data_IF_602453034719
#
_entry.id   IF_602453034719
#
_cell.length_a   1.000
_cell.length_b   1.000
_cell.length_c   1.000
_cell.angle_alpha   90.00
_cell.angle_beta   90.00
_cell.angle_gamma   90.00
#
_symmetry.space_group_name_H-M   'P 1'
#
loop_
_entity.id
_entity.type
_entity.pdbx_description
1 polymer ?
#
# COMPACT_ATOMS: atom_id res chain seq x y z
N UNK A 1 11.44 2.84 -13.64
CA UNK A 1 11.00 3.80 -12.59
C UNK A 1 10.77 5.33 -13.58
N UNK A 2 11.74 5.81 -14.57
CA UNK A 2 11.50 7.11 -14.99
C UNK A 2 9.72 6.80 -15.73
N UNK A 3 9.57 5.70 -16.49
CA UNK A 3 8.04 5.97 -17.49
C UNK A 3 7.01 5.85 -16.11
N UNK A 4 7.27 5.03 -15.11
CA UNK A 4 5.41 4.85 -14.31
C UNK A 4 5.80 6.08 -13.73
N UNK A 5 6.40 6.82 -13.47
CA UNK A 5 6.45 8.23 -12.67
C UNK A 5 5.60 9.41 -13.16
N UNK A 6 6.21 9.14 -15.14
CA UNK A 6 5.77 9.85 -15.83
C UNK A 6 3.83 9.13 -15.66
N UNK A 7 3.52 8.27 -15.98
CA UNK A 7 2.81 7.44 -16.59
C UNK A 7 1.53 8.52 -15.19
N UNK A 8 2.07 7.99 -13.49
CA UNK A 8 1.58 8.62 -12.87
C UNK A 8 1.43 10.50 -12.52
N UNK A 9 2.56 10.98 -12.80
CA UNK A 9 2.36 12.49 -12.90
C UNK A 9 1.27 12.33 -14.24
N UNK A 10 1.01 11.82 -15.46
CA UNK A 10 0.08 12.21 -16.21
C UNK A 10 -1.52 11.76 -16.21
N UNK A 11 -1.52 10.36 -15.13
CA UNK A 11 -2.77 9.98 -14.41
C UNK A 11 -3.08 11.46 -13.74
N UNK A 12 -2.46 11.99 -12.47
CA UNK A 12 -2.64 12.98 -11.98
C UNK A 12 -3.01 14.52 -12.69
N UNK A 13 -2.03 15.09 -13.46
CA UNK A 13 -2.41 15.78 -13.94
C UNK A 13 -3.75 15.97 -14.86
N UNK A 14 -4.32 14.55 -15.75
CA UNK A 14 -5.31 14.06 -16.30
C UNK A 14 -6.46 14.18 -15.41
N UNK A 15 -6.37 13.81 -14.09
CA UNK A 15 -7.44 13.96 -12.98
C UNK A 15 -7.56 14.85 -12.59
N UNK A 16 -6.45 15.38 -12.32
CA UNK A 16 -6.90 17.55 -11.98
C UNK A 16 -7.39 17.90 -12.76
N UNK A 17 -7.15 17.98 -14.55
CA UNK A 17 -8.43 18.57 -15.72
C UNK A 17 -9.77 18.27 -15.90
N UNK A 18 -9.46 16.71 -15.54
CA UNK A 18 -10.81 16.51 -15.15
C UNK A 18 -12.03 16.60 -14.27
N UNK A 19 -11.21 17.31 -13.03
CA UNK A 19 -12.00 18.09 -11.97
C UNK A 19 -12.29 19.13 -12.33
N UNK A 20 -11.20 19.76 -13.22
CA UNK A 20 -12.04 21.30 -13.79
C UNK A 20 -13.32 21.47 -14.35
N UNK A 21 -13.32 20.66 -15.35
CA UNK A 21 -14.25 20.42 -16.42
C UNK A 21 -15.18 19.41 -16.19
N UNK A 22 -15.42 18.86 -14.90
CA UNK A 22 -16.50 17.91 -14.20
C UNK A 22 -17.97 18.76 -14.73
N UNK A 23 -18.72 18.14 -15.13
CA UNK A 23 -20.24 18.50 -15.82
C UNK A 23 -21.07 18.79 -14.17
N UNK A 24 -21.19 20.06 -14.16
CA UNK A 24 -22.68 20.55 -13.64
C UNK A 24 -23.34 19.84 -13.53
N UNK A 25 -23.69 18.89 -12.97
CA UNK A 25 -25.19 18.46 -12.22
C UNK A 25 -25.80 18.88 -11.07
N UNK A 26 -26.63 20.04 -11.65
CA UNK A 26 -27.40 20.91 -10.48
C UNK A 26 -27.88 19.91 -10.28
N UNK A 27 -27.18 19.65 -8.86
CA UNK A 27 -28.21 19.29 -7.61
C UNK A 27 -28.60 20.46 -6.79
N UNK A 28 -29.79 20.68 -6.69
CA UNK A 28 -30.51 22.22 -5.85
C UNK A 28 -28.94 22.20 -4.63
N UNK A 29 -29.04 23.67 -4.70
CA UNK A 29 -28.23 23.96 -3.97
C UNK A 29 -28.64 24.00 -2.02
N UNK A 30 -29.44 23.46 -2.05
CA UNK A 30 -29.74 23.48 -0.89
C UNK A 30 -29.92 22.03 0.13
N UNK A 31 -29.80 20.88 -0.70
CA UNK A 31 -29.53 19.71 -0.26
C UNK A 31 -28.23 19.15 -0.05
N UNK A 32 -26.94 19.79 -0.29
CA UNK A 32 -25.81 19.08 -0.02
C UNK A 32 -25.49 19.41 1.39
N UNK A 33 -25.26 17.85 2.23
CA UNK A 33 -24.83 17.87 3.56
C UNK A 33 -23.61 18.25 3.74
N UNK A 34 -23.03 19.42 4.40
CA UNK A 34 -21.85 20.36 4.88
C UNK A 34 -21.44 18.84 5.59
N UNK A 35 -20.54 17.52 5.25
CA UNK A 35 -19.55 17.19 5.38
C UNK A 35 -18.35 17.15 5.92
N UNK A 36 -17.93 18.61 5.53
CA UNK A 36 -16.88 19.28 5.71
C UNK A 36 -16.46 19.55 7.46
N UNK A 37 -17.86 20.15 8.00
CA UNK A 37 -17.41 20.28 8.88
C UNK A 37 -17.18 19.59 10.35
N UNK A 38 -16.80 18.30 9.85
CA UNK A 38 -16.56 17.35 10.82
C UNK A 38 -15.14 17.38 10.88
N UNK A 39 -14.56 17.73 12.33
CA UNK A 39 -12.77 17.68 12.25
C UNK A 39 -12.06 16.42 12.15
N UNK A 40 -13.35 15.59 12.90
CA UNK A 40 -12.08 14.16 12.82
C UNK A 40 -12.94 13.00 11.83
N UNK A 41 -12.08 12.14 11.19
CA UNK A 41 -12.96 10.74 10.44
C UNK A 41 -11.99 9.36 11.19
N UNK A 42 -12.69 8.45 10.73
CA UNK A 42 -11.99 7.05 11.28
C UNK A 42 -12.45 6.63 9.96
N UNK A 43 -11.90 5.47 10.04
CA UNK A 43 -11.95 4.61 8.84
C UNK A 43 -11.35 3.09 8.71
N UNK A 44 -11.67 2.48 7.62
CA UNK A 44 -10.58 0.58 7.29
C UNK A 44 -10.51 1.43 5.43
N UNK A 45 -9.75 0.64 5.20
CA UNK A 45 -9.31 0.28 3.77
C UNK A 45 -8.89 -1.00 3.51
N UNK A 46 -9.17 -1.46 2.40
CA UNK A 46 -9.19 -3.04 2.23
C UNK A 46 -9.12 -3.31 0.74
N UNK A 47 -7.78 -3.64 0.06
CA UNK A 47 -7.55 -4.06 -0.68
C UNK A 47 -6.55 -4.96 -0.99
N UNK A 48 -5.56 -5.59 -2.35
CA UNK A 48 -4.71 -5.98 -2.78
C UNK A 48 -3.46 -5.02 -3.19
N UNK A 49 -2.45 -5.46 -2.43
CA UNK A 49 -1.28 -5.05 -2.92
C UNK A 49 -0.32 -5.95 -3.62
N UNK A 50 0.92 -5.35 -4.31
CA UNK A 50 1.96 -5.78 -4.84
C UNK A 50 3.10 -5.68 -4.98
N UNK A 51 4.21 -6.50 -4.50
CA UNK A 51 5.42 -6.22 -4.61
C UNK A 51 6.45 -5.85 -5.95
N UNK A 52 6.74 -5.32 -6.77
CA UNK A 52 7.34 -5.60 -8.41
C UNK A 52 9.26 -5.72 -8.45
N UNK A 53 9.40 -5.54 -7.34
CA UNK A 53 11.12 -4.94 -7.61
C UNK A 53 11.61 -5.55 -6.21
N UNK A 54 11.49 -6.64 -5.72
CA UNK A 54 11.88 -7.66 -4.53
C UNK A 54 13.36 -8.24 -5.40
N UNK A 55 14.23 -8.44 -5.11
CA UNK A 55 15.42 -8.64 -5.05
C UNK A 55 16.03 -9.52 -3.87
N UNK A 56 16.69 -10.45 -3.99
CA UNK A 56 17.23 -10.85 -2.89
C UNK A 56 18.79 -11.47 -3.13
N UNK A 57 19.60 -10.90 -2.80
CA UNK A 57 20.66 -11.08 -3.03
C UNK A 57 21.49 -12.77 -2.43
N UNK A 58 22.06 -13.56 -3.22
CA UNK A 58 22.88 -14.20 -2.16
C UNK A 58 24.38 -14.21 -1.81
N UNK A 59 24.66 -15.00 -0.83
CA UNK A 59 26.09 -14.67 -0.93
C UNK A 59 27.25 -14.59 -1.58
N UNK A 60 26.72 -15.27 -2.65
CA UNK A 60 27.48 -15.20 -3.88
C UNK A 60 27.57 -14.43 -4.69
N UNK A 61 26.89 -13.31 -4.68
CA UNK A 61 26.69 -12.21 -5.43
C UNK A 61 25.93 -12.48 -6.43
N UNK A 62 24.80 -13.83 -6.64
CA UNK A 62 23.46 -13.74 -7.61
C UNK A 62 22.64 -12.82 -6.49
N UNK A 63 21.67 -12.15 -7.81
CA UNK A 63 20.51 -11.51 -7.71
C UNK A 63 19.52 -12.30 -8.20
N UNK A 64 18.63 -12.63 -6.34
CA UNK A 64 17.00 -13.68 -6.74
C UNK A 64 15.95 -13.09 -6.99
N UNK A 65 15.43 -12.81 -8.34
CA UNK A 65 13.97 -12.03 -7.95
C UNK A 65 13.40 -12.76 -7.59
N UNK A 66 12.82 -11.73 -6.32
CA UNK A 66 11.07 -12.45 -5.84
C UNK A 66 9.71 -11.89 -6.14
N UNK A 67 9.75 -11.69 -7.49
CA UNK A 67 8.21 -10.94 -8.04
C UNK A 67 7.84 -11.12 -8.94
N UNK A 68 6.18 -11.14 -9.08
CA UNK A 68 5.69 -9.84 -8.47
C UNK A 68 5.52 -11.25 -6.95
N UNK A 69 5.56 -10.27 -5.86
CA UNK A 69 4.31 -10.92 -4.78
C UNK A 69 3.50 -9.90 -5.03
N UNK A 70 1.86 -10.76 -4.95
CA UNK A 70 0.65 -9.88 -5.15
C UNK A 70 0.22 -10.50 -3.11
N UNK A 71 -1.01 -10.02 -2.77
CA UNK A 71 -1.36 -10.24 -1.95
C UNK A 71 -2.15 -9.41 -1.09
N UNK A 72 -3.07 -9.28 -0.10
CA UNK A 72 -4.06 -8.62 0.92
C UNK A 72 -3.65 -7.66 1.39
N UNK A 73 -4.15 -6.26 1.15
CA UNK A 73 -3.86 -5.15 2.09
C UNK A 73 -5.26 -4.97 2.89
N UNK A 74 -5.19 -4.29 4.25
CA UNK A 74 -5.96 -4.06 5.36
C UNK A 74 -5.00 -2.58 5.67
N UNK A 75 -5.70 -1.30 6.13
CA UNK A 75 -5.21 -0.09 6.54
C UNK A 75 -6.58 0.32 7.35
N UNK A 76 -6.60 0.14 8.66
CA UNK A 76 -7.11 1.32 9.55
C UNK A 76 -6.71 2.79 9.41
N UNK A 77 -7.28 4.10 9.62
CA UNK A 77 -7.61 4.63 9.01
C UNK A 77 -7.92 6.32 10.05
N UNK A 78 -6.89 6.91 10.71
CA UNK A 78 -7.57 8.09 11.32
C UNK A 78 -7.33 9.25 10.46
N UNK A 79 -8.08 10.25 10.22
CA UNK A 79 -7.82 11.07 9.58
C UNK A 79 -8.72 12.69 10.71
N UNK A 80 -7.73 14.04 10.58
CA UNK A 80 -8.12 15.40 11.28
C UNK A 80 -8.13 16.45 10.13
N UNK A 81 -8.89 17.17 9.64
CA UNK A 81 -8.83 17.98 9.28
C UNK A 81 -8.67 19.29 10.29
N UNK A 82 -7.52 20.25 10.06
CA UNK A 82 -6.96 20.87 10.59
C UNK A 82 -8.35 22.34 11.16
N UNK A 83 -8.80 22.37 9.94
CA UNK A 83 -10.03 24.04 10.18
C UNK A 83 -11.00 23.10 9.41
N UNK A 84 -11.99 23.92 9.72
CA UNK A 84 -13.24 23.60 9.10
C UNK A 84 -13.59 24.07 7.97
N UNK A 85 -14.60 23.70 6.66
CA UNK A 85 -13.80 23.43 5.48
C UNK A 85 -12.50 23.42 4.96
N UNK A 86 -11.74 22.86 5.66
CA UNK A 86 -10.44 22.26 4.83
C UNK A 86 -10.82 21.09 4.27
N UNK A 87 -10.64 21.61 2.39
CA UNK A 87 -9.95 20.34 1.89
C UNK A 87 -8.94 19.53 2.20
N UNK A 88 -8.00 19.63 3.33
CA UNK A 88 -7.04 19.60 3.57
C UNK A 88 -7.03 18.41 4.71
N UNK A 89 -6.50 17.07 4.45
CA UNK A 89 -6.56 16.56 6.11
C UNK A 89 -4.97 15.90 6.06
N UNK A 90 -4.66 15.63 7.71
CA UNK A 90 -3.37 15.06 8.19
C UNK A 90 -4.60 13.68 8.45
N UNK A 91 -3.71 12.93 7.79
CA UNK A 91 -3.96 11.22 8.40
C UNK A 91 -3.03 10.39 8.75
N UNK A 92 -3.07 9.47 9.93
CA UNK A 92 -2.63 8.32 10.53
C UNK A 92 -3.21 7.23 9.81
N UNK A 93 -2.15 6.34 8.87
CA UNK A 93 -2.75 4.90 8.72
C UNK A 93 -1.96 3.97 8.98
N UNK A 94 -2.04 2.45 9.16
CA UNK A 94 -1.63 1.56 9.40
C UNK A 94 -1.67 0.49 8.56
N UNK A 95 -1.02 0.96 7.77
CA UNK A 95 -0.94 -0.21 6.50
C UNK A 95 -0.99 -1.41 7.03
N UNK A 96 -1.20 -2.77 6.35
CA UNK A 96 -0.94 -4.09 6.79
C UNK A 96 -0.89 -4.88 5.34
N UNK A 97 0.09 -5.61 5.23
CA UNK A 97 0.40 -6.73 3.94
C UNK A 97 0.63 -7.61 4.17
N UNK A 98 -0.07 -8.58 3.47
CA UNK A 98 0.39 -9.71 3.60
C UNK A 98 -0.17 -10.52 2.08
N UNK A 99 2.24 -10.52 1.51
CA UNK A 99 2.14 -10.77 0.13
C UNK A 99 3.36 -12.17 -0.26
N UNK A 100 2.19 -12.87 -1.05
CA UNK A 100 2.84 -13.93 -1.41
C UNK A 100 3.54 -14.17 -2.87
N UNK A 101 4.32 -15.14 -2.64
CA UNK A 101 5.33 -15.32 -4.36
C UNK A 101 5.70 -17.18 -3.99
N UNK A 102 5.02 -17.57 -5.14
CA UNK A 102 5.01 -19.08 -5.20
C UNK A 102 6.40 -19.62 -6.16
N UNK A 103 7.50 -20.17 -5.67
CA UNK A 103 8.28 -20.24 -7.16
C UNK A 103 8.41 -21.43 -7.68
N UNK A 104 7.96 -21.88 -8.52
CA UNK A 104 8.15 -23.85 -9.19
C UNK A 104 9.46 -23.93 -9.65
N UNK A 105 9.90 -24.58 -8.94
CA UNK A 105 11.37 -25.08 -9.31
C UNK A 105 11.12 -26.05 -10.52
N UNK A 106 11.22 -26.29 -11.74
CA UNK A 106 10.90 -27.27 -12.96
C UNK A 106 11.37 -28.33 -13.37
N UNK A 107 12.96 -28.05 -12.38
CA UNK A 107 14.27 -29.40 -13.25
C UNK A 107 14.85 -30.26 -11.98
N UNK A 108 14.51 -29.97 -10.68
CA UNK A 108 14.71 -31.61 -9.92
C UNK A 108 13.87 -31.49 -8.43
N UNK A 109 13.14 -32.99 -8.82
CA UNK A 109 12.22 -33.48 -7.25
C UNK A 109 11.41 -31.95 -7.06
N UNK A 110 10.28 -31.96 -7.50
CA UNK A 110 9.62 -30.41 -7.29
C UNK A 110 9.71 -30.19 -5.99
N UNK A 111 10.91 -29.25 -5.83
CA UNK A 111 10.43 -28.08 -4.21
C UNK A 111 10.10 -26.98 -4.58
N UNK A 112 8.42 -27.07 -3.69
CA UNK A 112 8.24 -25.53 -4.26
C UNK A 112 8.36 -24.52 -2.80
N UNK A 113 8.95 -23.56 -3.66
CA UNK A 113 9.52 -22.64 -2.53
C UNK A 113 8.15 -21.40 -2.53
N UNK A 114 7.73 -21.50 -1.17
CA UNK A 114 6.52 -20.10 -0.59
C UNK A 114 7.85 -18.97 -0.72
N UNK A 115 7.20 -17.70 -0.66
CA UNK A 115 7.50 -16.84 -0.10
C UNK A 115 6.78 -15.93 0.38
N UNK A 116 6.80 -15.73 2.09
CA UNK A 116 5.61 -14.94 2.36
C UNK A 116 6.01 -13.57 3.28
N UNK A 117 5.61 -12.47 2.81
CA UNK A 117 5.91 -11.24 3.44
C UNK A 117 4.78 -10.81 4.11
N UNK A 118 4.69 -10.28 5.36
CA UNK A 118 4.14 -9.34 5.97
C UNK A 118 4.77 -7.73 6.33
N UNK A 119 4.07 -6.96 6.04
CA UNK A 119 4.89 -5.93 5.90
C UNK A 119 3.42 -4.88 7.26
N UNK A 120 4.08 -4.13 8.07
CA UNK A 120 3.24 -2.90 8.59
C UNK A 120 3.82 -1.78 8.64
N UNK A 121 3.40 -0.82 7.96
CA UNK A 121 3.51 -0.09 7.94
C UNK A 121 2.67 1.30 8.11
N UNK A 122 3.24 2.07 9.66
CA UNK A 122 2.68 3.37 9.75
C UNK A 122 2.78 3.94 9.33
N UNK A 123 1.84 5.40 8.69
CA UNK A 123 2.42 6.15 7.84
C UNK A 123 1.50 7.10 7.66
N UNK A 124 1.92 8.61 8.18
CA UNK A 124 1.69 10.00 8.31
C UNK A 124 1.53 10.54 6.92
N UNK A 125 0.12 11.11 6.58
CA UNK A 125 -0.25 11.82 5.32
C UNK A 125 -0.86 12.82 5.21
N UNK A 126 -0.58 13.78 3.84
CA UNK A 126 -1.40 15.10 4.41
C UNK A 126 -2.10 14.72 2.95
N UNK A 127 -3.60 14.76 3.01
CA UNK A 127 -4.59 14.32 1.76
C UNK A 127 -4.91 15.28 1.39
N UNK A 128 -5.16 15.78 0.21
CA UNK A 128 -6.05 17.14 -0.22
C UNK A 128 -7.12 16.71 -1.05
N UNK A 129 -8.49 16.99 -0.54
CA UNK A 129 -9.66 16.60 -1.16
C UNK A 129 -10.37 17.87 -2.42
N UNK A 130 -10.20 17.24 -3.75
CA UNK A 130 -10.71 18.16 -4.55
C UNK A 130 -12.17 18.77 -4.83
N UNK A 131 -13.05 19.56 -4.76
CA UNK A 131 -14.59 19.92 -4.96
C UNK A 131 -14.86 19.42 -3.66
N UNK A 132 -16.58 20.16 -3.79
CA UNK A 132 -17.41 19.87 -2.57
C UNK A 132 -18.57 19.26 -3.13
N UNK A 133 -18.87 18.43 -4.19
CA UNK A 133 -19.65 17.58 -5.13
C UNK A 133 -19.60 16.18 -4.15
N UNK A 134 -20.62 15.70 -4.04
CA UNK A 134 -21.02 14.18 -3.96
C UNK A 134 -19.96 12.95 -4.36
N UNK A 135 -18.96 13.56 -5.36
CA UNK A 135 -17.47 12.52 -6.39
C UNK A 135 -16.58 13.74 -5.77
N UNK A 136 -15.68 13.43 -5.35
CA UNK A 136 -14.69 14.02 -4.69
C UNK A 136 -13.01 13.51 -5.34
N UNK A 137 -12.48 13.67 -6.27
CA UNK A 137 -11.18 13.40 -6.08
C UNK A 137 -10.34 13.87 -4.88
N UNK A 138 -9.22 12.71 -4.42
CA UNK A 138 -8.28 12.99 -3.66
C UNK A 138 -7.11 13.12 -4.37
N UNK A 139 -5.77 13.31 -3.47
CA UNK A 139 -4.18 13.32 -3.71
C UNK A 139 -3.77 13.52 -2.21
N UNK A 140 -2.85 12.36 -1.78
CA UNK A 140 -1.86 12.60 -0.89
C UNK A 140 -0.74 12.28 -0.75
N UNK A 141 -0.16 12.85 -0.06
CA UNK A 141 1.37 12.11 0.09
C UNK A 141 1.66 12.62 1.65
N UNK A 142 2.87 11.51 2.19
CA UNK A 142 3.10 11.34 3.23
C UNK A 142 4.70 10.65 3.39
N UNK A 143 5.04 10.39 4.38
CA UNK A 143 5.61 9.39 5.21
C UNK A 143 5.39 8.33 5.62
N UNK A 144 5.88 6.99 5.67
CA UNK A 144 6.07 5.74 6.43
C UNK A 144 7.22 5.21 6.60
N UNK A 145 7.01 4.24 8.05
CA UNK A 145 8.06 3.37 8.41
C UNK A 145 7.98 1.84 8.31
N UNK A 146 8.35 1.22 7.30
CA UNK A 146 8.09 -0.26 7.40
C UNK A 146 8.85 -1.08 8.04
N UNK A 147 7.83 -2.03 8.33
CA UNK A 147 8.31 -3.51 9.53
C UNK A 147 8.13 -4.25 8.48
N UNK A 148 9.18 -5.29 8.22
CA UNK A 148 9.03 -6.55 7.01
C UNK A 148 9.60 -7.63 7.96
N UNK A 149 8.84 -8.38 7.85
CA UNK A 149 9.05 -9.69 7.95
C UNK A 149 8.57 -11.28 6.89
N UNK A 150 10.22 -11.62 6.10
CA UNK A 150 9.71 -12.28 5.38
C UNK A 150 9.75 -13.63 6.16
N UNK A 151 8.74 -14.62 5.34
CA UNK A 151 8.73 -16.17 5.82
C UNK A 151 9.08 -16.64 4.48
N UNK A 152 9.94 -17.83 4.27
CA UNK A 152 10.27 -18.81 3.31
C UNK A 152 10.06 -20.56 3.78
N UNK A 153 9.12 -20.48 3.25
CA UNK A 153 8.80 -22.07 2.97
C UNK A 153 9.13 -23.13 1.84
N UNK A 154 9.89 -24.18 2.65
CA UNK A 154 10.78 -25.05 1.86
C UNK A 154 10.31 -26.26 2.07
N UNK A 155 9.49 -27.73 1.46
CA UNK A 155 8.91 -28.73 1.24
C UNK A 155 10.52 -29.58 0.97
N UNK A 156 10.75 -30.29 1.61
CA UNK A 156 12.27 -30.94 1.65
C UNK A 156 11.37 -32.47 2.35
N UNK A 157 12.29 -33.84 1.69
CA UNK A 157 12.24 -35.08 2.12
C UNK A 157 13.36 -35.10 3.61
N UNK A 158 12.47 -35.71 4.37
CA UNK A 158 13.18 -35.96 6.01
C UNK A 158 14.11 -37.34 5.37
N UNK A 159 14.78 -37.68 6.31
CA UNK A 159 15.47 -38.85 6.52
C UNK A 159 14.69 -40.17 6.08
N UNK A 160 13.15 -40.36 6.19
CA UNK A 160 12.27 -40.78 6.30
C UNK A 160 11.62 -40.92 4.75
N UNK A 161 12.26 -40.31 3.69
CA UNK A 161 11.24 -39.78 2.43
C UNK A 161 9.97 -39.45 2.73
N UNK A 162 9.81 -38.96 3.72
CA UNK A 162 8.63 -38.42 3.46
C UNK A 162 8.61 -36.66 3.33
N UNK A 163 7.51 -35.59 2.81
CA UNK A 163 7.87 -34.60 2.49
C UNK A 163 7.63 -33.49 3.74
N UNK A 164 8.33 -32.97 4.46
CA UNK A 164 7.99 -31.86 5.75
C UNK A 164 8.01 -30.82 5.00
N UNK A 165 7.07 -29.98 5.87
CA UNK A 165 7.53 -28.12 5.42
C UNK A 165 8.72 -27.29 6.56
N UNK A 166 9.82 -27.37 5.82
CA UNK A 166 10.67 -26.27 6.60
C UNK A 166 10.32 -24.85 6.28
N UNK A 167 10.01 -23.99 7.70
CA UNK A 167 9.98 -22.43 7.50
C UNK A 167 11.18 -22.26 8.40
N UNK A 168 11.49 -20.59 7.83
CA UNK A 168 12.86 -20.40 7.95
C UNK A 168 12.01 -18.37 7.88
N UNK A 169 12.48 -17.73 8.92
CA UNK A 169 12.26 -16.39 8.92
C UNK A 169 12.98 -15.60 9.70
N UNK A 170 13.31 -14.61 8.43
CA UNK A 170 14.18 -13.74 8.18
C UNK A 170 13.70 -12.22 8.36
N UNK A 171 13.86 -11.56 9.96
CA UNK A 171 13.99 -9.92 9.83
C UNK A 171 14.59 -9.39 9.14
N UNK A 172 14.19 -8.25 8.51
CA UNK A 172 14.24 -7.11 8.05
C UNK A 172 14.40 -5.82 8.91
N UNK A 173 15.60 -5.20 8.42
CA UNK A 173 15.40 -3.98 9.53
C UNK A 173 14.28 -2.85 9.19
N UNK A 174 14.24 -2.02 9.85
CA UNK A 174 13.26 -1.11 9.47
C UNK A 174 13.55 0.19 8.30
N UNK A 175 12.62 0.39 6.99
CA UNK A 175 12.90 1.00 6.17
C UNK A 175 11.62 2.66 6.59
N UNK A 176 12.17 3.27 5.74
CA UNK A 176 11.35 4.28 5.53
C UNK A 176 10.61 4.26 3.95
N UNK A 177 9.56 4.98 3.55
CA UNK A 177 9.04 5.41 3.07
C UNK A 177 8.43 6.99 2.42
N UNK A 178 8.50 7.23 1.21
CA UNK A 178 7.28 8.15 0.61
C UNK A 178 5.65 7.43 0.02
N UNK A 179 5.08 7.79 0.78
CA UNK A 179 3.86 7.40 0.25
C UNK A 179 3.50 8.06 -0.80
N UNK A 180 2.40 7.81 -1.67
CA UNK A 180 1.73 8.64 -2.68
C UNK A 180 0.28 7.96 -2.56
N UNK A 181 -0.86 8.91 -2.34
CA UNK A 181 -2.01 8.31 -2.23
C UNK A 181 -2.74 9.35 -3.03
N UNK A 182 -3.71 8.20 -4.18
CA UNK A 182 -4.69 9.04 -5.12
C UNK A 182 -5.78 8.11 -5.06
N UNK A 183 -6.95 8.96 -5.26
CA UNK A 183 -8.43 7.95 -5.53
C UNK A 183 -9.46 9.41 -5.79
N UNK A 184 -11.07 8.36 -5.28
CA UNK A 184 -12.10 9.13 -6.01
C UNK A 184 -13.09 8.87 -4.22
N UNK A 185 -13.23 9.93 -3.41
CA UNK A 185 -14.15 9.77 -2.26
C UNK A 185 -15.61 10.31 -3.22
N UNK A 186 -16.59 9.55 -2.66
CA UNK A 186 -18.30 9.41 -2.85
C UNK A 186 -18.83 9.57 -1.23
N UNK A 187 -19.40 10.62 -0.71
CA UNK A 187 -20.48 10.77 0.25
C UNK A 187 -21.39 10.35 0.17
N UNK A 188 -22.08 9.78 1.30
CA UNK A 188 -23.33 9.08 0.72
C UNK A 188 -24.32 10.17 1.51
N UNK A 189 -25.35 10.21 0.78
CA UNK A 189 -26.19 10.96 1.10
C UNK A 189 -26.95 10.92 2.39
N UNK A 190 -27.19 11.73 3.58
CA UNK A 190 -27.64 11.77 4.64
C UNK A 190 -26.95 11.13 5.71
N UNK A 191 -25.95 10.85 5.32
CA UNK A 191 -24.85 10.22 6.86
C UNK A 191 -23.85 10.99 6.92
N UNK A 192 -23.36 10.24 7.59
CA UNK A 192 -21.89 10.47 8.60
C UNK A 192 -20.64 9.82 7.32
N UNK A 193 -20.92 9.41 6.41
CA UNK A 193 -20.30 7.67 5.71
C UNK A 193 -19.78 8.33 4.47
N UNK A 194 -18.27 8.05 4.00
CA UNK A 194 -17.64 8.01 2.63
C UNK A 194 -17.05 6.95 2.21
N UNK A 195 -17.71 6.45 0.87
CA UNK A 195 -16.74 5.86 0.24
C UNK A 195 -15.65 5.87 -0.59
N UNK A 196 -14.60 5.65 -0.76
CA UNK A 196 -14.06 5.89 -1.34
C UNK A 196 -13.16 4.91 -2.39
N UNK A 197 -12.59 4.35 -3.57
CA UNK A 197 -11.72 3.77 -4.10
C UNK A 197 -9.99 4.75 -4.42
N UNK A 198 -9.86 3.65 -3.93
CA UNK A 198 -7.78 4.28 -3.74
C UNK A 198 -6.97 3.73 -4.59
N UNK A 199 -5.89 4.47 -5.14
CA UNK A 199 -4.38 3.75 -5.62
C UNK A 199 -3.18 3.83 -4.62
N UNK A 200 -2.40 3.36 -3.62
CA UNK A 200 -1.28 3.64 -3.47
C UNK A 200 -0.13 3.30 -3.73
N UNK A 201 1.13 3.82 -3.64
CA UNK A 201 2.37 3.60 -4.02
C UNK A 201 3.36 4.34 -3.05
N UNK A 202 4.20 3.21 -2.53
CA UNK A 202 4.88 3.04 -1.26
C UNK A 202 6.33 2.88 -1.85
N UNK A 203 7.23 4.26 -2.05
CA UNK A 203 8.36 4.29 -2.49
C UNK A 203 9.35 3.70 -1.47
N UNK A 204 9.87 2.65 -1.12
CA UNK A 204 10.53 2.20 -0.23
C UNK A 204 11.94 2.51 -0.12
N UNK A 205 12.49 3.18 0.85
CA UNK A 205 14.13 3.38 0.78
C UNK A 205 14.98 1.89 1.33
N UNK A 206 15.82 1.66 0.83
CA UNK A 206 16.83 0.09 0.80
C UNK A 206 16.90 -0.09 2.45
N UNK A 207 16.31 -1.20 2.61
CA UNK A 207 16.48 -2.06 3.79
C UNK A 207 17.83 -2.64 3.95
N UNK A 208 18.34 -3.47 4.71
CA UNK A 208 19.24 -3.82 5.21
C UNK A 208 18.30 -5.67 6.09
N UNK A 209 18.95 -6.74 5.66
CA UNK A 209 19.03 -7.97 6.38
C UNK A 209 20.24 -8.49 6.59
N UNK A 210 20.37 -9.26 7.67
CA UNK A 210 21.61 -10.00 8.01
C UNK A 210 20.72 -11.71 7.70
N UNK A 211 21.45 -12.28 6.74
CA UNK A 211 20.89 -14.14 6.92
C UNK A 211 22.69 -14.10 7.62
N UNK A 212 22.30 -15.04 8.23
CA UNK A 212 23.31 -15.66 9.10
C UNK A 212 24.33 -14.48 10.01
N UNK A 213 24.64 -14.72 11.19
CA UNK A 213 26.08 -14.04 11.87
C UNK A 213 26.76 -13.76 10.82
N UNK A 214 27.89 -14.04 9.81
CA UNK A 214 28.52 -14.24 9.13
C UNK A 214 28.88 -13.52 7.87
N UNK A 215 27.20 -12.76 7.47
CA UNK A 215 27.46 -11.73 6.91
C UNK A 215 27.13 -11.02 5.31
N UNK A 216 26.37 -11.18 5.21
CA UNK A 216 26.26 -9.94 3.84
C UNK A 216 25.17 -9.23 3.95
N UNK A 217 25.26 -8.08 4.27
CA UNK A 217 24.20 -7.26 3.98
C UNK A 217 23.25 -6.84 2.43
N UNK A 218 22.21 -7.76 2.67
CA UNK A 218 21.31 -7.73 1.74
C UNK A 218 20.45 -6.46 1.79
N UNK A 219 20.43 -5.54 0.34
CA UNK A 219 19.43 -4.54 -0.08
C UNK A 219 18.31 -5.23 -0.15
N UNK A 220 17.03 -4.47 0.36
CA UNK A 220 15.83 -5.32 -0.28
C UNK A 220 15.43 -4.01 -0.11
N UNK A 221 14.88 -3.91 -2.19
CA UNK A 221 14.05 -2.67 -2.58
C UNK A 221 12.96 -3.48 -2.72
N UNK A 222 11.85 -2.98 -1.62
CA UNK A 222 10.83 -3.01 -1.90
C UNK A 222 9.72 -2.21 -2.44
N UNK A 223 9.79 -1.70 -3.28
CA UNK A 223 8.34 -0.80 -3.75
C UNK A 223 7.19 -1.17 -3.98
N UNK A 224 5.84 -0.94 -3.00
CA UNK A 224 4.71 -1.38 -3.22
C UNK A 224 3.56 -0.55 -3.94
N UNK A 225 2.46 -1.55 -5.00
CA UNK A 225 1.51 -0.85 -5.26
C UNK A 225 0.41 -1.51 -4.79
N UNK A 226 -0.50 -0.48 -4.35
CA UNK A 226 -2.11 -1.23 -3.77
C UNK A 226 -3.21 -0.71 -4.47
N UNK A 227 -4.32 -1.30 -4.65
CA UNK A 227 -5.22 -0.67 -5.22
C UNK A 227 -6.37 -0.95 -3.54
N UNK A 228 -6.85 -0.35 -3.61
CA UNK A 228 -8.52 -0.28 -2.15
C UNK A 228 -9.50 0.32 -2.37
N UNK A 229 -10.48 -0.37 -1.38
CA UNK A 229 -12.04 0.47 -1.39
C UNK A 229 -11.64 0.96 0.06
N UNK A 230 -12.10 1.84 0.25
CA UNK A 230 -12.30 2.74 1.98
C UNK A 230 -13.51 3.06 1.81
N UNK A 231 -13.74 2.83 3.35
CA UNK A 231 -15.07 3.32 4.03
C UNK A 231 -14.76 4.41 5.74
N UNK A 232 -15.29 5.79 5.58
CA UNK A 232 -14.33 6.28 6.81
C UNK A 232 -16.14 6.72 7.30
N UNK A 233 -15.99 7.32 8.86
CA UNK A 233 -16.90 7.85 9.50
C UNK A 233 -16.36 9.22 9.67
N UNK A 234 -17.40 10.17 9.60
CA UNK A 234 -17.04 11.65 9.77
C UNK A 234 -17.67 12.07 11.18
N UNK A 235 -16.96 12.68 12.04
CA UNK A 235 -18.07 12.74 13.45
C UNK A 235 -18.17 14.40 13.37
#
# INVERSE_FOLDING_TARGET
MKKLLTIMLILFVGFAAFAQDSVVVVVPEDSAPSQDDSMFYLGVELGAGSINDLVMGTGAGTLVPISPMVGFEMSPVIGFRPFADSHLALELNVMMDWLYYTAFNAGIESTDITYMTTVISPQFLCVYTFGSNYIRPFAGMGLGVNFNNLEVSTKEKNTSDEWETVKESINIDPSFSLVLKSGVKLSIPDTNFDIYGLCRYNVNMPSKFKVDETTTKMQLNASNLSIALGAVYNF
#
